data_IF_037399566811
#
_entry.id   IF_037399566811
#
_cell.length_a   1.000
_cell.length_b   1.000
_cell.length_c   1.000
_cell.angle_alpha   90.00
_cell.angle_beta   90.00
_cell.angle_gamma   90.00
#
_symmetry.space_group_name_H-M   'P 1'
#
loop_
_entity.id
_entity.type
_entity.pdbx_description
1 polymer ?
#
# COMPACT_ATOMS: atom_id res chain seq x y z
N UNK A 1 -12.66 3.62 7.30
CA UNK A 1 -13.21 5.21 6.54
C UNK A 1 -13.11 6.18 6.83
N UNK A 2 -12.52 6.89 5.44
CA UNK A 2 -12.88 8.36 5.64
C UNK A 2 -13.66 9.17 4.38
N UNK A 3 -14.64 10.12 4.76
CA UNK A 3 -15.01 10.95 3.81
C UNK A 3 -14.58 12.36 3.35
N UNK A 4 -14.13 12.69 2.73
CA UNK A 4 -13.75 14.11 2.34
C UNK A 4 -14.09 15.09 1.35
N UNK A 5 -14.63 16.22 1.24
CA UNK A 5 -15.43 16.60 0.19
C UNK A 5 -15.23 18.01 0.27
N UNK A 6 -15.62 18.90 -0.63
CA UNK A 6 -15.76 20.51 -0.61
C UNK A 6 -17.00 20.74 0.17
N UNK A 7 -16.85 21.89 0.77
CA UNK A 7 -17.98 22.59 2.20
C UNK A 7 -19.00 22.81 1.57
N UNK A 8 -20.09 22.27 1.94
CA UNK A 8 -21.69 22.84 1.94
C UNK A 8 -22.10 22.22 0.08
N UNK A 9 -21.61 21.25 -0.49
CA UNK A 9 -21.57 20.55 -1.48
C UNK A 9 -22.07 19.09 -1.51
N UNK A 10 -22.63 19.01 -2.81
CA UNK A 10 -23.15 17.33 -2.76
C UNK A 10 -22.81 16.70 -4.14
N UNK A 11 -21.17 16.49 -3.77
CA UNK A 11 -20.51 15.97 -4.96
C UNK A 11 -21.15 15.11 -5.81
N UNK A 12 -21.23 15.12 -7.19
CA UNK A 12 -21.49 14.07 -8.19
C UNK A 12 -20.59 13.12 -8.82
N UNK A 13 -19.32 13.35 -8.05
CA UNK A 13 -18.41 12.72 -8.73
C UNK A 13 -17.35 12.08 -7.21
N UNK A 14 -16.87 11.03 -7.29
CA UNK A 14 -16.26 10.70 -6.11
C UNK A 14 -14.71 9.58 -6.66
N UNK A 15 -13.74 9.96 -5.80
CA UNK A 15 -12.40 9.29 -6.20
C UNK A 15 -12.50 8.28 -4.54
N UNK A 16 -12.30 7.22 -5.17
CA UNK A 16 -11.87 5.50 -4.26
C UNK A 16 -10.52 6.21 -3.78
N UNK A 17 -9.86 6.42 -2.82
CA UNK A 17 -8.57 6.44 -2.34
C UNK A 17 -8.73 4.73 -1.94
N UNK A 18 -7.11 4.48 -1.77
CA UNK A 18 -6.58 3.54 -1.70
C UNK A 18 -5.30 3.39 -0.84
N UNK A 19 -4.97 3.56 0.54
CA UNK A 19 -3.89 3.85 0.99
C UNK A 19 -2.39 2.64 0.71
N UNK A 20 -1.36 3.24 0.52
CA UNK A 20 0.07 2.84 0.62
C UNK A 20 0.21 2.16 2.24
N UNK A 21 1.27 1.91 2.15
CA UNK A 21 2.17 0.98 3.39
C UNK A 21 1.79 -0.16 3.58
N UNK A 22 2.26 -0.90 2.41
CA UNK A 22 2.43 -1.94 2.09
C UNK A 22 1.90 -3.35 2.59
N UNK A 23 0.53 -2.92 2.80
CA UNK A 23 -0.73 -3.79 3.02
C UNK A 23 -0.21 -4.47 4.72
N UNK A 24 0.25 -3.35 5.33
CA UNK A 24 0.58 -3.76 6.94
C UNK A 24 0.55 -2.27 7.62
N UNK A 25 -0.18 -1.76 7.27
CA UNK A 25 -0.39 -0.28 7.77
C UNK A 25 -1.53 0.48 7.71
N UNK A 26 -2.33 0.33 8.72
CA UNK A 26 -3.96 0.65 8.40
C UNK A 26 -3.68 2.44 8.45
N UNK A 27 -4.83 3.14 8.38
CA UNK A 27 -5.16 4.74 8.40
C UNK A 27 -4.53 5.24 9.87
N UNK A 28 -4.48 4.46 11.02
CA UNK A 28 -4.30 4.73 12.04
C UNK A 28 -2.80 5.56 11.79
N UNK A 29 -1.88 4.08 10.99
CA UNK A 29 -0.58 4.65 10.97
C UNK A 29 -0.06 5.48 9.92
N UNK A 30 -1.32 5.94 9.00
CA UNK A 30 -0.33 6.94 8.11
C UNK A 30 -1.92 7.80 7.80
N UNK A 31 -3.18 7.73 8.38
CA UNK A 31 -4.04 8.17 8.02
C UNK A 31 -3.94 10.23 7.66
N UNK A 32 -2.80 10.89 8.31
CA UNK A 32 -2.75 11.91 7.84
C UNK A 32 -2.27 12.91 6.68
N UNK A 33 -1.62 11.46 5.91
CA UNK A 33 -0.86 11.15 5.13
C UNK A 33 -2.05 10.95 4.04
N UNK A 34 -2.79 10.43 3.83
CA UNK A 34 -3.96 9.94 2.81
C UNK A 34 -5.00 11.48 2.67
N UNK A 35 -5.43 11.40 4.41
CA UNK A 35 -6.78 12.71 4.28
C UNK A 35 -6.01 14.19 3.54
N UNK A 36 -4.31 14.47 3.96
CA UNK A 36 -3.73 15.50 2.99
C UNK A 36 -3.79 15.38 1.50
N UNK A 37 -3.79 14.09 1.06
CA UNK A 37 -3.55 13.51 -0.93
C UNK A 37 -5.78 13.76 -0.89
N UNK A 38 -6.15 13.76 0.43
CA UNK A 38 -7.85 13.20 -0.18
C UNK A 38 -8.38 14.79 -0.03
N UNK A 39 -7.88 15.87 0.61
CA UNK A 39 -8.04 17.14 1.10
C UNK A 39 -7.43 17.72 -0.83
N UNK A 40 -6.26 17.38 -1.35
CA UNK A 40 -6.01 18.27 -2.16
C UNK A 40 -6.68 17.28 -3.59
N UNK A 41 -7.32 16.01 -3.45
CA UNK A 41 -7.80 15.78 -4.44
C UNK A 41 -9.41 16.13 -4.34
N UNK A 42 -9.74 16.35 -4.23
CA UNK A 42 -11.18 16.98 -3.64
C UNK A 42 -10.83 18.46 -4.30
N UNK A 43 -9.77 19.31 -3.68
CA UNK A 43 -9.89 20.87 -3.56
C UNK A 43 -9.75 20.88 -5.62
N UNK A 44 -8.67 19.91 -6.48
CA UNK A 44 -8.73 19.68 -7.35
C UNK A 44 -9.84 19.43 -8.41
N UNK A 45 -10.37 18.74 -8.27
CA UNK A 45 -11.77 18.14 -8.71
C UNK A 45 -12.98 18.34 -8.59
N UNK A 46 -13.00 19.26 -7.73
CA UNK A 46 -14.77 19.33 -6.63
C UNK A 46 -15.51 17.80 -6.43
N UNK A 47 -14.40 16.76 -6.82
CA UNK A 47 -15.21 15.40 -6.26
C UNK A 47 -15.12 15.22 -4.46
N UNK A 48 -16.03 14.03 -4.10
CA UNK A 48 -15.87 13.77 -3.10
C UNK A 48 -14.89 12.79 -2.85
N UNK A 49 -13.94 12.30 -1.67
CA UNK A 49 -13.28 11.06 -1.57
C UNK A 49 -13.27 10.18 -0.08
N UNK A 50 -13.21 9.10 -0.24
CA UNK A 50 -13.66 8.41 0.12
C UNK A 50 -12.06 7.69 0.53
N UNK A 51 -11.44 7.65 1.24
CA UNK A 51 -10.51 6.73 1.61
C UNK A 51 -11.08 5.73 2.77
N UNK A 52 -10.65 4.31 2.08
CA UNK A 52 -10.90 3.40 2.74
C UNK A 52 -9.58 2.97 3.72
N UNK A 53 -10.44 2.67 5.03
CA UNK A 53 -9.25 2.02 5.69
C UNK A 53 -9.44 0.56 5.83
N UNK A 54 -8.80 0.04 4.70
CA UNK A 54 -8.76 -1.50 4.40
C UNK A 54 -8.09 -2.38 5.43
N UNK A 55 -8.82 -3.41 5.49
CA UNK A 55 -7.97 -4.63 6.27
C UNK A 55 -6.56 -4.58 6.44
N UNK A 56 -5.66 -4.85 6.90
CA UNK A 56 -4.32 -5.04 7.09
C UNK A 56 -3.42 -5.97 7.50
N UNK A 57 -2.62 -6.68 7.00
CA UNK A 57 -1.78 -7.83 7.66
C UNK A 57 -0.84 -7.51 8.50
N UNK A 58 -0.57 -8.40 9.25
CA UNK A 58 -0.53 -9.90 9.18
C UNK A 58 -2.02 -10.65 9.63
N UNK A 59 -2.88 -9.75 10.63
CA UNK A 59 -3.94 -9.99 10.72
C UNK A 59 -5.04 -10.31 10.26
N UNK A 60 -4.94 -9.75 8.82
CA UNK A 60 -5.92 -9.92 7.84
C UNK A 60 -5.08 -10.17 6.60
N UNK A 61 -4.90 -11.14 6.01
CA UNK A 61 -3.88 -11.19 4.95
C UNK A 61 -4.55 -11.24 3.90
N UNK A 62 -3.95 -11.08 2.50
CA UNK A 62 -4.86 -11.04 1.31
C UNK A 62 -5.91 -12.67 1.13
N UNK A 63 -6.88 -12.05 0.63
CA UNK A 63 -7.14 -10.99 -0.01
C UNK A 63 -7.96 -10.07 0.63
N UNK A 64 -8.17 -9.99 2.60
CA UNK A 64 -8.94 -8.86 2.60
C UNK A 64 -8.99 -7.93 2.69
N UNK A 65 -7.47 -6.84 1.78
CA UNK A 65 -7.69 -5.78 1.03
C UNK A 65 -8.55 -5.65 0.24
N UNK A 66 -8.51 -6.63 -0.78
CA UNK A 66 -9.38 -6.63 -2.07
C UNK A 66 -10.84 -6.15 -1.63
N UNK A 67 -11.31 -7.44 -1.13
CA UNK A 67 -12.65 -7.68 -0.67
C UNK A 67 -12.93 -6.56 -0.06
N UNK A 68 -12.39 -5.57 0.86
CA UNK A 68 -12.66 -4.49 1.15
C UNK A 68 -12.69 -3.12 0.64
N UNK A 69 -11.90 -3.27 -0.82
CA UNK A 69 -11.95 -2.10 -1.95
C UNK A 69 -12.93 -2.24 -2.83
N UNK A 70 -13.34 -3.51 -3.04
CA UNK A 70 -14.38 -3.90 -3.75
C UNK A 70 -15.58 -3.51 -2.93
N UNK A 71 -15.70 -3.84 -1.96
CA UNK A 71 -17.28 -3.45 -0.83
C UNK A 71 -17.27 -2.12 -1.01
N UNK A 72 -16.02 -1.04 -0.70
CA UNK A 72 -16.06 0.60 -0.93
C UNK A 72 -16.24 1.23 -2.11
N UNK A 73 -16.30 0.37 -3.29
CA UNK A 73 -17.04 0.26 -4.49
C UNK A 73 -18.16 -0.27 -4.73
N UNK A 74 -18.76 -0.80 -4.62
CA UNK A 74 -19.82 -1.14 -4.62
C UNK A 74 -20.73 -0.44 -3.43
N UNK A 75 -20.11 0.13 -2.32
CA UNK A 75 -20.98 1.43 -1.80
C UNK A 75 -21.08 2.55 -2.67
N UNK A 76 -20.38 2.75 -3.20
CA UNK A 76 -20.31 4.35 -3.98
C UNK A 76 -21.22 3.51 -5.16
N UNK A 77 -21.49 2.82 -5.91
CA UNK A 77 -22.63 2.38 -6.94
C UNK A 77 -23.85 2.47 -6.03
N UNK A 78 -24.00 1.92 -4.70
CA UNK A 78 -25.25 1.85 -4.10
C UNK A 78 -25.98 3.39 -3.74
N UNK A 79 -24.78 4.22 -3.51
CA UNK A 79 -25.20 5.71 -3.22
C UNK A 79 -25.67 6.22 -4.30
N UNK A 80 -25.52 5.73 -5.57
CA UNK A 80 -26.14 6.20 -6.63
C UNK A 80 -24.97 6.97 -7.62
N UNK A 81 -23.43 7.25 -7.13
CA UNK A 81 -22.64 7.37 -8.22
C UNK A 81 -22.38 6.44 -9.11
N UNK A 82 -22.50 6.88 -10.42
CA UNK A 82 -22.43 6.11 -11.89
C UNK A 82 -21.02 6.19 -11.97
N UNK A 83 -20.71 4.98 -12.47
CA UNK A 83 -18.79 4.41 -12.57
C UNK A 83 -18.48 5.31 -13.59
N UNK A 84 -19.04 5.71 -14.22
CA UNK A 84 -18.27 7.06 -15.13
C UNK A 84 -18.18 8.60 -14.12
N UNK A 85 -18.63 8.40 -12.94
CA UNK A 85 -17.90 9.70 -12.13
C UNK A 85 -17.36 9.13 -10.73
N UNK A 86 -16.87 7.99 -10.96
CA UNK A 86 -15.98 7.62 -10.24
C UNK A 86 -14.34 7.25 -10.84
N UNK A 87 -13.50 7.58 -9.95
CA UNK A 87 -12.02 7.38 -10.38
C UNK A 87 -11.32 6.78 -8.96
N UNK A 88 -10.64 5.15 -9.32
CA UNK A 88 -10.05 4.74 -8.22
C UNK A 88 -8.48 5.07 -8.45
N UNK A 89 -8.00 5.60 -7.03
CA UNK A 89 -6.97 6.43 -6.67
C UNK A 89 -5.83 5.78 -5.70
N UNK A 90 -4.69 5.39 -6.04
CA UNK A 90 -4.05 4.74 -4.67
C UNK A 90 -2.26 4.52 -5.38
N UNK A 91 -1.22 4.32 -3.86
CA UNK A 91 0.17 4.80 -3.86
C UNK A 91 0.87 3.54 -3.56
N UNK A 92 1.88 3.00 -4.09
CA UNK A 92 2.76 1.65 -3.51
C UNK A 92 1.82 0.44 -3.59
N UNK A 93 1.81 0.06 -2.16
CA UNK A 93 0.43 -1.01 -1.82
C UNK A 93 -1.13 -0.86 -2.50
N UNK A 94 -1.47 0.25 -2.03
CA UNK A 94 -2.98 1.10 -2.99
C UNK A 94 -3.04 1.28 -4.51
N UNK A 95 -1.36 1.38 -4.50
CA UNK A 95 -1.63 1.25 -6.67
C UNK A 95 -1.72 0.31 -6.60
N UNK A 96 -1.15 -0.83 -6.38
CA UNK A 96 -1.06 -2.55 -6.91
C UNK A 96 -2.62 -2.45 -6.30
N UNK A 97 -3.21 -2.40 -5.28
CA UNK A 97 -4.43 -2.66 -5.10
C UNK A 97 -5.34 -1.78 -6.07
N UNK A 98 -5.21 -1.24 -6.41
CA UNK A 98 -6.01 -0.19 -7.56
C UNK A 98 -6.19 -0.76 -9.04
N UNK A 99 -5.13 -1.63 -9.36
CA UNK A 99 -5.05 -2.27 -10.53
C UNK A 99 -5.31 -4.06 -10.17
N UNK A 100 -5.27 -4.30 -8.95
CA UNK A 100 -6.08 -5.92 -8.64
C UNK A 100 -7.48 -5.87 -8.72
N UNK A 101 -8.02 -4.63 -7.91
CA UNK A 101 -9.46 -4.88 -8.11
C UNK A 101 -10.54 -4.19 -9.73
N UNK A 102 -8.95 -3.34 -10.29
CA UNK A 102 -9.40 -3.11 -11.93
C UNK A 102 -9.59 -4.48 -12.21
N UNK A 103 -8.92 -5.77 -12.40
CA UNK A 103 -8.85 -6.90 -13.26
C UNK A 103 -9.61 -7.52 -12.11
N UNK A 104 -10.19 -7.41 -11.40
CA UNK A 104 -10.92 -8.02 -10.57
C UNK A 104 -12.45 -7.84 -11.49
N UNK A 105 -12.94 -6.25 -11.30
CA UNK A 105 -13.95 -5.51 -11.70
C UNK A 105 -14.15 -6.45 -13.64
N UNK A 106 -13.26 -6.12 -13.98
CA UNK A 106 -12.96 -6.55 -15.63
C UNK A 106 -13.48 -8.09 -15.89
N UNK A 107 -12.96 -9.01 -14.84
CA UNK A 107 -12.74 -10.68 -15.24
C UNK A 107 -14.41 -10.63 -14.30
N UNK A 108 -15.05 -9.86 -13.55
CA UNK A 108 -16.50 -10.79 -13.36
C UNK A 108 -17.79 -9.49 -14.09
N UNK A 109 -17.38 -9.25 -14.88
CA UNK A 109 -18.01 -8.05 -15.60
C UNK A 109 -18.52 -6.98 -14.91
N UNK A 110 -18.01 -6.35 -14.14
CA UNK A 110 -19.08 -5.31 -12.82
C UNK A 110 -18.52 -3.86 -13.74
N UNK A 111 -19.34 -2.80 -13.80
CA UNK A 111 -19.18 -1.52 -13.74
C UNK A 111 -17.52 -1.48 -13.61
N UNK A 112 -17.32 -0.39 -14.43
CA UNK A 112 -16.20 0.18 -14.50
C UNK A 112 -15.68 1.99 -14.25
N UNK A 113 -14.82 1.70 -13.68
CA UNK A 113 -14.62 3.25 -12.76
C UNK A 113 -14.32 4.17 -14.34
N UNK A 114 -14.35 5.52 -14.11
CA UNK A 114 -13.67 5.88 -15.22
C UNK A 114 -12.45 6.22 -15.49
N UNK A 115 -11.70 6.27 -14.51
CA UNK A 115 -9.96 6.43 -14.26
C UNK A 115 -9.73 5.62 -13.16
N UNK A 116 -7.70 5.65 -13.73
CA UNK A 116 -7.99 5.18 -12.55
C UNK A 116 -6.45 5.72 -12.09
N UNK A 117 -5.53 5.98 -10.62
CA UNK A 117 -4.82 7.00 -10.70
C UNK A 117 -3.35 5.67 -9.83
N UNK A 118 -2.71 5.50 -10.40
CA UNK A 118 -1.81 4.74 -9.58
C UNK A 118 -0.51 5.62 -8.78
N UNK A 119 0.20 6.20 -8.11
CA UNK A 119 1.32 6.62 -7.94
C UNK A 119 2.65 5.34 -6.82
N UNK A 120 3.48 5.33 -7.86
CA UNK A 120 4.63 4.02 -7.42
C UNK A 120 3.98 2.60 -7.61
N UNK A 121 2.82 1.83 -8.24
CA UNK A 121 2.33 0.81 -7.99
C UNK A 121 3.40 -0.19 -7.74
N UNK A 122 3.18 -0.72 -6.51
CA UNK A 122 3.65 -2.15 -6.14
C UNK A 122 2.63 -3.15 -6.87
N UNK A 123 3.20 -3.79 -7.87
CA UNK A 123 2.59 -4.72 -8.82
C UNK A 123 3.40 -5.86 -8.92
N UNK A 124 4.62 -6.06 -8.32
CA UNK A 124 5.07 -7.40 -8.19
C UNK A 124 5.56 -7.47 -6.62
N UNK A 125 5.20 -8.44 -6.20
CA UNK A 125 5.31 -9.06 -4.63
C UNK A 125 6.42 -10.07 -5.20
N UNK A 126 6.67 -10.93 -5.74
CA UNK A 126 7.75 -11.50 -6.23
C UNK A 126 9.44 -10.76 -5.95
N UNK A 127 9.34 -10.36 -5.60
CA UNK A 127 10.91 -9.92 -4.99
C UNK A 127 12.22 -10.75 -4.43
N UNK A 128 12.60 -11.22 -5.79
CA UNK A 128 14.00 -11.91 -5.00
C UNK A 128 15.10 -10.96 -5.08
N UNK A 129 16.00 -10.67 -4.12
CA UNK A 129 17.29 -9.91 -3.88
C UNK A 129 18.39 -10.36 -4.69
N UNK A 130 17.85 -9.34 -5.95
CA UNK A 130 18.93 -9.06 -7.38
C UNK A 130 20.67 -9.21 -6.11
N UNK A 131 21.28 -10.23 -6.40
CA UNK A 131 22.49 -10.35 -6.05
C UNK A 131 23.65 -9.58 -7.34
N UNK A 132 24.17 -8.66 -7.16
CA UNK A 132 24.94 -8.71 -8.68
C UNK A 132 26.24 -9.71 -8.38
N UNK A 133 26.61 -9.91 -9.54
CA UNK A 133 27.61 -10.77 -10.10
C UNK A 133 28.69 -11.02 -9.31
N UNK A 134 29.18 -9.49 -8.92
CA UNK A 134 30.56 -9.27 -7.97
C UNK A 134 30.55 -9.74 -7.22
N UNK A 135 29.44 -10.05 -6.21
CA UNK A 135 28.93 -10.51 -4.76
C UNK A 135 28.99 -11.91 -5.27
N UNK A 136 30.09 -12.70 -4.69
CA UNK A 136 29.76 -14.54 -4.95
C UNK A 136 28.30 -14.55 -4.18
N UNK A 137 28.23 -16.17 -4.49
CA UNK A 137 27.31 -17.04 -4.06
C UNK A 137 27.75 -17.54 -2.92
N UNK A 138 27.72 -16.10 -1.57
CA UNK A 138 28.01 -16.28 -0.18
C UNK A 138 26.54 -16.81 0.02
N UNK A 139 26.36 -18.28 0.32
CA UNK A 139 25.83 -18.93 1.41
C UNK A 139 26.16 -17.94 2.53
N UNK A 140 24.45 -18.18 3.18
CA UNK A 140 25.07 -17.14 4.62
C UNK A 140 25.38 -18.17 5.74
N UNK A 141 27.07 -18.32 5.55
CA UNK A 141 27.53 -18.88 6.44
C UNK A 141 28.48 -17.60 7.00
N UNK A 142 27.61 -17.71 8.48
CA UNK A 142 27.68 -16.63 9.71
C UNK A 142 28.11 -15.01 9.31
N UNK A 143 26.63 -14.22 9.28
CA UNK A 143 26.70 -13.28 9.86
C UNK A 143 26.72 -13.11 11.25
N UNK A 144 28.79 -13.45 11.67
CA UNK A 144 29.16 -12.67 13.05
C UNK A 144 28.85 -11.97 13.10
N UNK A 145 28.66 -11.30 14.04
CA UNK A 145 28.45 -10.17 15.13
C UNK A 145 29.27 -9.67 15.27
N UNK A 146 29.72 -8.49 14.86
CA UNK A 146 30.75 -7.32 14.66
C UNK A 146 29.96 -6.42 14.57
N UNK A 147 29.25 -5.85 16.20
CA UNK A 147 28.92 -4.87 16.53
C UNK A 147 29.77 -3.87 16.90
N UNK A 148 30.99 -3.43 16.24
CA UNK A 148 31.84 -2.25 16.81
C UNK A 148 33.08 -2.54 18.13
N UNK A 149 33.71 -2.58 17.80
CA UNK A 149 34.60 -2.47 19.09
C UNK A 149 35.73 -1.69 18.24
N UNK A 150 36.27 -0.26 19.21
CA UNK A 150 37.16 0.53 18.52
C UNK A 150 38.60 0.20 18.47
N UNK A 151 39.09 -0.22 17.31
CA UNK A 151 40.46 -0.50 17.22
C UNK A 151 41.25 -0.29 18.18
N UNK A 152 41.53 -1.24 19.12
CA UNK A 152 42.66 -0.42 20.61
C UNK A 152 42.73 -1.21 21.58
N UNK A 153 43.12 -2.56 21.17
CA UNK A 153 43.29 -3.20 22.12
C UNK A 153 43.51 -4.76 21.77
N UNK A 154 44.31 -5.37 20.56
CA UNK A 154 44.57 -6.45 20.57
C UNK A 154 45.85 -7.13 21.33
N UNK A 155 45.81 -7.29 22.92
CA UNK A 155 47.00 -7.67 23.50
C UNK A 155 46.27 -9.68 23.66
N UNK A 156 47.02 -10.24 22.81
CA UNK A 156 47.53 -11.99 22.91
C UNK A 156 46.34 -12.48 24.33
N UNK A 157 45.71 -13.27 24.24
CA UNK A 157 45.97 -14.77 24.78
C UNK A 157 45.45 -16.24 24.54
N UNK A 158 45.82 -17.04 23.79
CA UNK A 158 45.69 -18.27 23.55
C UNK A 158 45.76 -18.86 24.78
N UNK A 159 44.28 -19.53 25.18
CA UNK A 159 44.53 -20.72 25.92
C UNK A 159 43.40 -21.69 25.86
N UNK A 160 44.01 -22.89 25.05
CA UNK A 160 42.90 -24.15 24.90
C UNK A 160 42.31 -24.06 26.95
N UNK A 161 41.43 -24.91 26.37
CA UNK A 161 40.86 -26.47 27.27
C UNK A 161 39.78 -26.89 26.61
N UNK A 162 40.40 -28.38 26.24
CA UNK A 162 39.24 -29.54 26.33
C UNK A 162 38.37 -30.18 27.47
N UNK A 163 37.21 -29.68 27.58
CA UNK A 163 36.31 -30.85 29.13
C UNK A 163 36.62 -29.95 30.32
#
# INVERSE_FOLDING_TARGET
MEWVQPRDTMPDRAILQLHGGAYTRSLEDNGITYRRAAVQYSKLSGAGVLTVDYRVAPEHPFPAALEDALLAYKWLLDEGYQPEHIIIAGDSAGGGLTLAMTLYLRDHQMPMPAALITMSAWTNLNYKRWTPPYVGDEKQEEMRFWLMIPLGLQKKLRMQVFM
#
